data_IF_833250203515
#
_entry.id   IF_833250203515
#
_cell.length_a   1.000
_cell.length_b   1.000
_cell.length_c   1.000
_cell.angle_alpha   90.00
_cell.angle_beta   90.00
_cell.angle_gamma   90.00
#
_symmetry.space_group_name_H-M   'P 1'
#
loop_
_entity.id
_entity.type
_entity.pdbx_description
1 polymer ?
#
# COMPACT_ATOMS: atom_id res chain seq x y z
N UNK A 1 4.61 19.00 6.51
CA UNK A 1 3.72 18.04 6.30
C UNK A 1 2.65 17.27 6.64
N UNK A 2 3.62 16.50 7.53
CA UNK A 2 2.93 15.40 8.29
C UNK A 2 1.50 16.31 8.72
N UNK A 3 1.21 17.50 9.83
CA UNK A 3 0.56 18.29 10.34
C UNK A 3 -0.88 18.64 9.22
N UNK A 4 0.23 18.63 8.03
CA UNK A 4 -1.18 19.40 7.16
C UNK A 4 -2.05 17.85 6.61
N UNK A 5 -1.47 17.20 6.47
CA UNK A 5 -1.74 15.92 6.13
C UNK A 5 -3.00 15.42 6.88
N UNK A 6 -2.88 15.19 8.08
CA UNK A 6 -3.39 14.82 9.24
C UNK A 6 -4.76 15.72 9.39
N UNK A 7 -4.57 17.32 8.96
CA UNK A 7 -5.56 18.38 8.85
C UNK A 7 -6.85 18.47 8.15
N UNK A 8 -5.95 17.82 6.67
CA UNK A 8 -7.17 17.32 6.01
C UNK A 8 -7.81 16.12 5.58
N UNK A 9 -7.50 15.32 6.60
CA UNK A 9 -8.24 14.12 6.62
C UNK A 9 -9.03 13.70 7.60
N UNK A 10 -9.53 12.77 8.11
CA UNK A 10 -10.67 12.72 9.06
C UNK A 10 -10.62 10.74 9.44
N UNK A 11 -11.01 11.13 10.97
CA UNK A 11 -10.97 9.63 11.71
C UNK A 11 -12.51 9.01 11.70
N UNK A 12 -13.04 7.89 10.96
CA UNK A 12 -13.97 7.14 10.90
C UNK A 12 -14.29 6.25 11.50
N UNK A 13 -15.64 6.16 11.61
CA UNK A 13 -15.93 4.62 12.46
C UNK A 13 -16.29 3.79 11.21
N UNK A 14 -14.76 3.03 10.60
CA UNK A 14 -15.73 2.32 9.33
C UNK A 14 -15.51 0.62 9.59
N UNK A 15 -16.78 -0.47 9.48
CA UNK A 15 -16.60 -1.63 9.92
C UNK A 15 -16.02 -1.81 11.13
N UNK A 16 -16.32 -1.47 12.23
CA UNK A 16 -16.02 -1.28 13.52
C UNK A 16 -14.60 -0.97 14.21
N UNK A 17 -14.10 -0.40 13.38
CA UNK A 17 -12.90 0.36 13.39
C UNK A 17 -12.47 2.00 12.83
N UNK A 18 -11.83 2.89 14.11
CA UNK A 18 -11.28 3.56 13.63
C UNK A 18 -10.57 4.46 12.26
N UNK A 19 -10.59 4.49 11.31
CA UNK A 19 -9.71 4.54 10.58
C UNK A 19 -9.65 5.79 9.85
N UNK A 20 -8.49 6.15 9.65
CA UNK A 20 -8.17 7.58 9.07
C UNK A 20 -8.47 7.66 7.78
N UNK A 21 -8.68 8.79 7.13
CA UNK A 21 -9.36 8.35 5.29
C UNK A 21 -9.00 10.31 5.06
N UNK A 22 -8.04 10.25 4.18
CA UNK A 22 -8.13 11.38 3.44
C UNK A 22 -8.43 11.36 1.82
N UNK A 23 -9.65 12.09 1.76
CA UNK A 23 -10.70 12.22 0.23
C UNK A 23 -9.97 13.58 -0.10
N UNK A 24 -9.88 13.20 -1.76
CA UNK A 24 -9.69 15.11 -2.34
C UNK A 24 -10.14 14.78 -3.40
N UNK A 25 -10.45 15.55 -4.45
CA UNK A 25 -10.74 16.26 -5.71
C UNK A 25 -12.21 16.45 -5.70
N UNK A 26 -12.80 16.45 -6.87
CA UNK A 26 -14.69 16.58 -7.05
C UNK A 26 -15.05 15.56 -6.75
N UNK A 27 -16.18 15.66 -6.32
CA UNK A 27 -17.18 14.80 -5.39
C UNK A 27 -17.78 14.22 -6.66
N UNK A 28 -17.68 12.73 -6.38
CA UNK A 28 -17.97 11.89 -7.72
C UNK A 28 -18.10 10.53 -7.13
N UNK A 29 -18.70 9.35 -7.88
CA UNK A 29 -18.84 8.03 -7.76
C UNK A 29 -17.97 7.23 -8.00
N UNK A 30 -17.09 7.75 -9.33
CA UNK A 30 -15.90 7.26 -9.58
C UNK A 30 -14.90 8.05 -9.39
N UNK A 31 -13.57 7.20 -8.82
CA UNK A 31 -12.54 7.68 -8.45
C UNK A 31 -11.02 6.84 -8.18
N UNK A 32 -10.39 7.44 -7.79
CA UNK A 32 -8.82 6.49 -7.59
C UNK A 32 -9.24 6.02 -5.98
N UNK A 33 -9.11 4.98 -5.64
CA UNK A 33 -8.74 4.33 -4.49
C UNK A 33 -7.56 4.01 -4.40
N UNK A 34 -6.53 4.24 -3.38
CA UNK A 34 -5.34 3.97 -3.03
C UNK A 34 -5.22 3.35 -1.60
N UNK A 35 -4.01 2.16 -1.38
CA UNK A 35 -3.69 1.43 -0.82
C UNK A 35 -2.14 1.47 -0.28
N UNK A 36 -1.83 1.77 0.58
CA UNK A 36 -0.80 1.82 0.94
C UNK A 36 0.41 0.73 1.14
N UNK A 37 1.51 0.60 1.75
CA UNK A 37 2.09 -0.63 1.95
C UNK A 37 2.74 -0.53 3.15
N UNK A 38 3.64 -1.39 3.72
CA UNK A 38 4.39 -1.70 4.83
C UNK A 38 5.71 -1.07 4.62
N UNK A 39 6.02 -0.41 5.95
CA UNK A 39 5.31 0.07 7.38
C UNK A 39 4.37 0.82 7.40
N UNK A 40 4.71 1.76 6.01
CA UNK A 40 4.42 3.06 5.95
C UNK A 40 2.75 3.57 5.70
N UNK A 41 2.46 4.78 4.93
CA UNK A 41 0.87 4.97 5.59
C UNK A 41 0.25 5.52 4.23
N UNK A 42 -1.00 6.20 4.71
CA UNK A 42 -1.53 7.28 3.71
C UNK A 42 -0.37 8.20 3.26
N UNK A 43 -0.02 8.79 4.26
CA UNK A 43 1.09 9.55 3.57
C UNK A 43 2.02 9.89 2.53
N UNK A 44 2.22 8.91 2.51
CA UNK A 44 3.21 7.98 1.24
C UNK A 44 2.98 8.58 0.03
N UNK A 45 1.78 8.64 -0.28
CA UNK A 45 0.93 9.33 -1.15
C UNK A 45 0.59 10.48 -1.10
N UNK A 46 0.84 11.56 -0.37
CA UNK A 46 0.92 13.05 -0.54
C UNK A 46 1.22 13.69 -1.82
N UNK A 47 2.71 13.18 -2.06
CA UNK A 47 3.02 13.87 -3.89
C UNK A 47 1.86 13.73 -4.77
N UNK A 48 1.99 12.35 -5.05
CA UNK A 48 0.74 11.57 -5.79
C UNK A 48 -0.45 12.64 -6.02
N UNK A 49 -1.26 12.68 -4.48
CA UNK A 49 -2.79 12.87 -4.47
C UNK A 49 -2.50 14.55 -4.75
N UNK A 50 -1.70 15.19 -4.22
CA UNK A 50 -1.07 16.63 -4.45
C UNK A 50 -1.23 16.99 -6.24
N UNK A 51 -0.58 16.20 -6.61
CA UNK A 51 -0.35 16.06 -8.48
C UNK A 51 -1.49 16.13 -9.22
N UNK A 52 -2.26 14.60 -8.73
CA UNK A 52 -3.85 14.13 -9.13
C UNK A 52 -4.52 16.07 -9.01
N UNK A 53 -4.74 17.01 -8.07
CA UNK A 53 -5.29 17.50 -7.70
C UNK A 53 -6.78 17.77 -7.89
N UNK A 54 -7.76 18.50 -9.03
CA UNK A 54 -8.94 18.39 -8.91
C UNK A 54 -9.41 17.71 -10.75
N UNK A 55 -8.36 16.37 -10.90
CA UNK A 55 -8.84 16.06 -12.02
C UNK A 55 -9.56 14.38 -12.10
N UNK A 56 -9.58 14.41 -10.65
CA UNK A 56 -10.02 12.98 -10.35
C UNK A 56 -10.77 13.27 -8.37
N UNK A 57 -11.79 12.57 -8.20
CA UNK A 57 -11.70 12.32 -6.71
C UNK A 57 -10.66 11.58 -6.32
N UNK A 58 -9.83 11.54 -5.17
CA UNK A 58 -9.08 10.30 -4.81
C UNK A 58 -9.67 10.14 -3.81
N UNK A 59 -9.08 8.84 -2.92
CA UNK A 59 -9.34 8.33 -1.73
C UNK A 59 -7.99 7.49 -0.86
N UNK A 60 -7.48 8.01 0.07
CA UNK A 60 -6.62 6.81 0.58
C UNK A 60 -6.89 7.01 1.87
N UNK A 61 -6.49 5.79 2.48
CA UNK A 61 -6.64 5.61 4.23
C UNK A 61 -5.68 4.90 4.35
N UNK A 62 -5.33 5.03 5.93
CA UNK A 62 -4.44 4.41 6.96
C UNK A 62 -5.03 3.12 7.05
N UNK A 63 -4.63 1.73 6.72
CA UNK A 63 -4.95 0.41 7.49
C UNK A 63 -4.60 0.43 8.96
N UNK A 64 -5.81 -0.59 9.15
CA UNK A 64 -5.75 -0.75 10.92
C UNK A 64 -4.51 -1.25 10.99
N UNK A 65 -3.58 -0.58 12.20
CA UNK A 65 -2.21 -0.68 12.62
C UNK A 65 -1.42 0.60 11.70
N UNK A 66 -1.85 1.10 10.88
CA UNK A 66 -0.87 1.75 10.77
C UNK A 66 -1.60 3.63 10.61
N UNK A 67 -0.29 4.51 10.66
CA UNK A 67 -0.45 6.39 10.45
C UNK A 67 -1.51 6.42 11.78
N UNK A 68 -2.46 6.67 11.25
CA UNK A 68 -3.38 7.58 11.65
C UNK A 68 -4.60 6.88 12.36
N UNK A 69 -4.46 5.32 11.86
CA UNK A 69 -5.71 4.87 12.38
C UNK A 69 -5.13 3.73 13.21
N UNK A 70 -6.61 3.28 13.83
CA UNK A 70 -6.36 2.57 15.59
C UNK A 70 -5.10 1.66 15.48
N UNK A 71 -4.57 1.48 16.35
CA UNK A 71 -3.33 0.40 16.74
C UNK A 71 -3.75 -0.20 17.93
N UNK A 72 -4.58 -1.26 17.91
CA UNK A 72 -4.86 -2.64 19.09
C UNK A 72 -3.66 -3.00 19.37
N UNK A 73 -3.55 -2.93 20.75
CA UNK A 73 -2.41 -3.68 21.25
C UNK A 73 -2.54 -4.85 21.37
N UNK A 74 -3.54 -5.29 22.09
CA UNK A 74 -4.25 -6.88 22.20
C UNK A 74 -4.76 -7.92 20.89
N UNK A 75 -4.53 -9.03 21.42
CA UNK A 75 -4.70 -9.36 20.43
C UNK A 75 -3.77 -10.34 19.49
N UNK A 76 -3.20 -10.99 18.90
CA UNK A 76 -2.84 -11.79 17.71
C UNK A 76 -3.16 -10.80 15.90
N UNK A 77 -1.85 -11.23 15.47
CA UNK A 77 -2.08 -10.79 13.82
C UNK A 77 -3.69 -11.63 13.42
N UNK A 78 -3.66 -12.56 13.39
CA UNK A 78 -4.83 -13.30 13.12
C UNK A 78 -6.58 -12.62 13.61
N UNK A 79 -6.26 -12.28 14.79
CA UNK A 79 -7.32 -11.94 15.23
C UNK A 79 -7.77 -10.18 14.89
N UNK A 80 -6.65 -9.11 14.68
CA UNK A 80 -6.39 -8.27 14.57
C UNK A 80 -6.13 -7.53 13.10
N UNK A 81 -5.40 -8.17 12.16
CA UNK A 81 -4.36 -7.08 11.39
C UNK A 81 -4.66 -8.21 10.15
N UNK A 82 -5.00 -9.31 9.90
CA UNK A 82 -5.24 -9.64 8.68
C UNK A 82 -5.43 -8.99 7.49
N UNK A 83 -5.01 -9.31 6.28
CA UNK A 83 -4.94 -8.89 5.13
C UNK A 83 -6.25 -8.93 4.33
N UNK A 84 -7.10 -9.74 4.97
CA UNK A 84 -8.73 -10.18 4.78
C UNK A 84 -9.12 -8.72 5.57
N UNK A 85 -9.07 -8.82 6.84
CA UNK A 85 -10.14 -7.33 7.89
C UNK A 85 -9.65 -6.40 6.53
N UNK A 86 -8.43 -5.79 6.26
CA UNK A 86 -7.81 -4.48 5.77
C UNK A 86 -8.68 -4.95 4.24
N UNK A 87 -8.76 -5.75 3.61
CA UNK A 87 -9.71 -5.82 2.64
C UNK A 87 -11.53 -5.40 2.82
N UNK A 88 -11.53 -5.87 4.06
CA UNK A 88 -12.88 -5.16 4.61
C UNK A 88 -13.48 -4.01 5.12
N UNK A 89 -12.47 -3.78 5.40
CA UNK A 89 -12.05 -2.14 6.13
C UNK A 89 -11.94 -1.20 4.07
N UNK A 90 -11.42 -1.90 3.68
CA UNK A 90 -11.36 -0.87 2.03
C UNK A 90 -12.46 -1.35 1.51
N UNK A 91 -13.51 -2.20 1.45
CA UNK A 91 -15.12 -1.89 0.93
C UNK A 91 -15.74 -0.96 1.71
N UNK A 92 -15.49 -1.20 2.81
CA UNK A 92 -16.09 0.29 3.93
C UNK A 92 -15.70 1.26 3.50
N UNK A 93 -14.26 1.78 3.13
CA UNK A 93 -13.78 2.67 2.80
C UNK A 93 -14.37 3.38 1.83
N UNK A 94 -14.29 2.53 0.54
CA UNK A 94 -14.84 3.28 -0.75
C UNK A 94 -16.53 3.91 -0.71
N UNK A 95 -17.24 2.32 0.11
CA UNK A 95 -18.74 2.39 0.53
C UNK A 95 -18.94 4.10 1.58
N UNK A 96 -18.13 4.31 2.29
CA UNK A 96 -18.32 5.62 3.21
C UNK A 96 -17.92 6.97 1.79
N UNK A 97 -17.21 6.68 1.36
CA UNK A 97 -16.39 7.52 0.37
C UNK A 97 -17.40 8.11 -1.06
N UNK A 98 -18.68 6.91 -0.95
CA UNK A 98 -19.63 6.90 -2.50
C UNK A 98 -19.04 6.19 -3.12
N UNK A 99 -17.77 5.77 -3.57
CA UNK A 99 -17.42 5.36 -4.92
C UNK A 99 -18.07 3.60 -5.03
N UNK A 100 -18.70 3.58 -6.10
CA UNK A 100 -19.21 3.01 -7.32
C UNK A 100 -18.20 2.40 -8.24
N UNK A 101 -17.31 3.20 -8.75
CA UNK A 101 -16.30 2.47 -9.69
C UNK A 101 -14.85 3.30 -9.36
N UNK A 102 -14.01 2.30 -9.40
CA UNK A 102 -12.50 2.73 -8.83
C UNK A 102 -11.49 2.38 -10.07
N UNK A 103 -10.71 3.53 -9.82
CA UNK A 103 -9.04 3.34 -10.37
C UNK A 103 -8.38 2.61 -9.10
N UNK A 104 -8.18 1.32 -9.19
CA UNK A 104 -7.60 0.85 -7.66
C UNK A 104 -5.64 1.11 -7.91
N UNK A 105 -5.39 1.35 -6.81
CA UNK A 105 -3.66 1.89 -6.71
C UNK A 105 -3.32 0.96 -5.30
N UNK A 106 -2.52 0.28 -5.93
CA UNK A 106 -2.41 -0.44 -4.56
C UNK A 106 -0.52 -1.47 -4.37
N UNK A 107 0.22 -0.58 -3.51
CA UNK A 107 1.68 -0.47 -3.10
C UNK A 107 1.76 -1.90 -2.19
N UNK A 108 2.79 -2.70 -1.93
CA UNK A 108 3.61 -3.23 -1.04
C UNK A 108 2.30 -4.42 -0.90
N UNK A 109 3.03 -4.37 0.41
CA UNK A 109 1.18 -5.02 1.76
C UNK A 109 -0.07 -4.69 0.64
N UNK A 110 -0.63 -3.58 0.84
CA UNK A 110 -1.31 -2.95 0.03
C UNK A 110 -2.09 -3.68 -1.44
N UNK A 111 -0.69 -4.09 -2.28
CA UNK A 111 -0.78 -4.99 -3.38
C UNK A 111 -1.73 -6.49 -2.77
N UNK A 112 -1.33 -7.07 -2.07
CA UNK A 112 -2.31 -8.18 -1.72
C UNK A 112 -3.90 -7.77 -1.46
N UNK A 113 -3.91 -6.72 -0.70
CA UNK A 113 -5.04 -6.15 -0.35
C UNK A 113 -6.00 -6.25 -1.40
N UNK A 114 -5.24 -5.56 -2.37
CA UNK A 114 -5.82 -4.73 -3.73
C UNK A 114 -6.17 -6.38 -4.73
N UNK A 115 -5.37 -7.40 -4.71
CA UNK A 115 -5.59 -9.17 -4.94
C UNK A 115 -6.63 -9.48 -4.53
N UNK A 116 -6.99 -9.42 -3.19
CA UNK A 116 -7.93 -9.98 -2.49
C UNK A 116 -9.32 -9.04 -3.11
N UNK A 117 -9.52 -7.62 -3.38
CA UNK A 117 -10.61 -7.24 -3.69
C UNK A 117 -10.83 -7.46 -5.15
N UNK A 118 -9.69 -7.65 -6.25
CA UNK A 118 -10.01 -7.99 -7.25
C UNK A 118 -10.27 -9.80 -7.57
N UNK A 119 -9.79 -10.56 -6.69
CA UNK A 119 -10.06 -11.84 -6.33
C UNK A 119 -12.19 -11.52 -5.91
N UNK A 120 -12.37 -10.99 -5.57
CA UNK A 120 -13.77 -10.45 -4.39
C UNK A 120 -14.68 -10.01 -6.12
N UNK A 121 -14.07 -9.10 -6.82
CA UNK A 121 -14.78 -8.91 -7.97
C UNK A 121 -14.76 -10.23 -8.90
N UNK A 122 -14.22 -10.98 -9.31
CA UNK A 122 -14.17 -11.73 -10.14
C UNK A 122 -15.48 -12.81 -10.00
N UNK A 123 -15.35 -13.01 -8.40
CA UNK A 123 -16.44 -13.54 -7.71
C UNK A 123 -17.59 -12.97 -7.53
N UNK A 124 -18.12 -11.93 -8.09
CA UNK A 124 -19.15 -11.13 -8.54
C UNK A 124 -19.62 -10.72 -6.86
N UNK A 125 -18.85 -10.54 -5.85
CA UNK A 125 -18.88 -9.86 -4.29
C UNK A 125 -18.95 -9.06 -4.01
N UNK A 126 -17.65 -7.97 -4.74
CA UNK A 126 -17.22 -6.71 -4.60
C UNK A 126 -18.63 -5.64 -4.68
N UNK A 127 -19.18 -4.74 -3.32
CA UNK A 127 -19.74 -3.31 -3.50
C UNK A 127 -19.53 -2.37 -4.67
N UNK A 128 -17.85 -2.20 -5.04
CA UNK A 128 -17.61 -1.69 -6.06
C UNK A 128 -16.99 -2.14 -7.83
N UNK A 129 -17.09 -1.64 -8.43
CA UNK A 129 -16.39 -1.62 -9.69
C UNK A 129 -15.11 -1.79 -9.27
N UNK A 130 -13.55 -2.43 -9.86
CA UNK A 130 -12.63 -1.96 -10.50
C UNK A 130 -12.52 -1.45 -11.70
N UNK A 131 -12.03 -0.23 -12.50
CA UNK A 131 -12.07 -0.48 -13.91
C UNK A 131 -11.12 -0.72 -14.49
N UNK A 132 -9.93 0.28 -14.24
CA UNK A 132 -8.52 -0.55 -13.75
C UNK A 132 -7.61 -0.54 -12.79
N UNK A 133 -6.36 -1.42 -12.50
CA UNK A 133 -5.69 -1.83 -11.46
C UNK A 133 -4.03 -1.52 -11.30
N UNK A 134 -3.64 -0.74 -11.10
CA UNK A 134 -2.40 -0.37 -11.28
C UNK A 134 -1.64 -0.93 -9.66
N UNK A 135 -0.91 -1.71 -9.75
CA UNK A 135 0.05 -2.37 -8.75
C UNK A 135 1.48 -1.87 -8.87
N UNK A 136 2.39 -1.75 -7.75
CA UNK A 136 3.83 -1.65 -7.51
C UNK A 136 4.20 -1.85 -6.56
N UNK A 137 5.27 -2.75 -6.71
CA UNK A 137 6.37 -3.42 -5.84
C UNK A 137 5.51 -3.90 -4.49
N UNK A 138 4.96 -5.05 -4.66
CA UNK A 138 4.43 -5.92 -3.73
C UNK A 138 5.49 -7.19 -3.94
N UNK A 139 5.61 -7.71 -2.76
CA UNK A 139 6.37 -8.87 -3.13
C UNK A 139 5.51 -10.36 -3.16
N UNK A 140 4.35 -10.20 -3.78
CA UNK A 140 3.42 -11.19 -3.88
C UNK A 140 3.36 -12.43 -4.13
N UNK A 141 4.61 -12.50 -5.34
CA UNK A 141 5.10 -13.59 -5.47
C UNK A 141 6.29 -14.57 -4.56
N UNK A 142 5.55 -15.32 -3.56
CA UNK A 142 6.18 -15.81 -2.24
C UNK A 142 7.35 -16.44 -2.41
N UNK A 143 7.86 -17.12 -3.89
CA UNK A 143 8.84 -17.49 -3.90
C UNK A 143 9.92 -17.21 -4.41
N UNK A 144 9.88 -15.64 -4.46
CA UNK A 144 10.80 -15.04 -4.92
C UNK A 144 11.08 -13.73 -3.88
N UNK A 145 10.46 -13.89 -2.48
CA UNK A 145 10.75 -12.57 -2.00
C UNK A 145 11.94 -12.99 -0.82
N UNK A 146 12.91 -11.50 -0.67
CA UNK A 146 13.82 -11.38 -0.33
C UNK A 146 13.63 -10.25 1.35
N UNK A 147 13.71 -11.31 2.25
CA UNK A 147 13.41 -10.85 3.73
C UNK A 147 15.25 -9.82 4.08
N UNK A 148 14.89 -8.31 4.18
CA UNK A 148 15.52 -7.36 4.88
C UNK A 148 15.82 -8.25 6.74
N UNK A 149 17.02 -7.63 6.89
CA UNK A 149 17.76 -8.36 8.00
C UNK A 149 16.65 -7.65 9.38
N UNK A 150 15.86 -6.35 8.97
CA UNK A 150 14.85 -5.79 9.86
C UNK A 150 13.66 -6.68 9.87
N UNK A 151 12.86 -6.99 8.96
CA UNK A 151 12.15 -8.11 8.70
C UNK A 151 12.02 -9.29 9.49
N UNK A 152 13.77 -10.10 9.07
CA UNK A 152 13.67 -11.58 10.31
C UNK A 152 13.84 -10.85 11.52
N UNK A 153 14.46 -9.86 11.73
CA UNK A 153 14.01 -9.59 13.54
C UNK A 153 12.88 -9.73 14.26
N UNK A 154 12.31 -8.93 13.03
CA UNK A 154 10.75 -8.52 13.63
C UNK A 154 10.04 -9.95 13.32
N UNK A 155 10.37 -10.75 12.70
CA UNK A 155 9.09 -11.94 12.18
C UNK A 155 9.74 -13.06 13.43
N UNK A 156 10.67 -12.68 14.10
CA UNK A 156 11.18 -13.96 15.06
C UNK A 156 10.68 -13.19 16.56
N UNK A 157 10.47 -11.77 16.73
CA UNK A 157 9.63 -11.48 17.51
C UNK A 157 8.22 -12.43 18.06
N UNK A 158 7.34 -12.75 19.08
CA UNK A 158 6.07 -13.10 19.19
C UNK A 158 4.94 -12.46 18.67
N UNK A 159 3.96 -13.26 18.58
CA UNK A 159 2.73 -12.77 18.19
C UNK A 159 2.04 -11.42 19.10
N UNK A 160 2.55 -10.94 19.23
CA UNK A 160 1.69 -9.50 20.79
C UNK A 160 2.43 -8.23 20.35
N UNK A 161 1.54 -7.19 20.62
CA UNK A 161 2.30 -6.18 20.54
C UNK A 161 3.39 -5.78 21.42
N UNK A 162 4.68 -5.48 20.99
CA UNK A 162 5.88 -5.15 22.14
C UNK A 162 5.33 -3.92 23.12
N UNK A 163 6.16 -4.52 24.26
CA UNK A 163 6.09 -3.47 25.47
C UNK A 163 6.61 -2.35 25.15
N UNK A 164 7.59 -2.14 24.55
CA UNK A 164 8.49 -0.84 24.11
C UNK A 164 8.23 -0.22 22.77
N UNK A 165 8.10 0.46 22.38
CA UNK A 165 8.62 1.01 20.74
C UNK A 165 10.02 0.70 20.11
N UNK A 166 10.20 0.47 18.90
CA UNK A 166 11.14 0.28 18.44
C UNK A 166 12.41 1.58 18.58
N UNK A 167 13.47 1.22 18.45
CA UNK A 167 14.59 2.31 18.34
C UNK A 167 14.37 3.21 16.78
N UNK A 168 13.89 4.52 16.98
CA UNK A 168 13.67 5.35 15.99
C UNK A 168 14.86 5.35 15.10
N UNK A 169 16.20 5.77 15.49
CA UNK A 169 17.19 5.95 14.37
C UNK A 169 17.41 4.37 13.58
N UNK A 170 17.26 2.69 14.74
CA UNK A 170 17.92 1.74 14.28
C UNK A 170 16.73 1.72 12.88
N UNK A 171 15.40 1.74 13.18
CA UNK A 171 14.11 2.06 12.27
C UNK A 171 14.52 2.98 10.80
N UNK A 172 14.49 4.17 10.97
CA UNK A 172 15.08 4.87 9.51
C UNK A 172 16.19 4.01 8.96
N UNK A 173 17.63 3.80 9.80
CA UNK A 173 18.29 3.04 8.93
C UNK A 173 18.03 1.87 8.32
N UNK A 174 17.17 1.26 8.91
CA UNK A 174 16.84 -0.30 8.39
C UNK A 174 15.70 0.19 6.85
N UNK A 175 14.92 1.90 6.90
CA UNK A 175 14.08 1.59 5.55
C UNK A 175 15.25 2.48 4.63
N UNK A 176 16.26 3.05 5.19
CA UNK A 176 17.04 3.76 4.09
C UNK A 176 17.56 2.69 3.01
N UNK A 177 17.74 1.13 2.93
CA UNK A 177 18.01 0.78 2.08
C UNK A 177 17.01 0.70 0.65
N UNK A 178 15.85 0.62 0.78
CA UNK A 178 15.05 0.54 0.20
C UNK A 178 14.52 2.11 -0.28
N UNK A 179 15.26 2.87 -0.88
CA UNK A 179 15.18 4.13 -1.73
C UNK A 179 16.19 3.69 -2.31
N UNK A 180 15.60 4.51 -3.85
CA UNK A 180 16.82 4.27 -4.95
C UNK A 180 17.72 5.14 -4.90
N UNK A 181 18.54 4.88 -5.98
CA UNK A 181 19.98 5.92 -5.80
C UNK A 181 19.39 7.12 -6.38
N UNK A 182 18.78 7.66 -7.20
CA UNK A 182 18.06 8.62 -7.61
C UNK A 182 17.74 9.94 -6.32
N UNK A 183 16.60 9.44 -5.39
CA UNK A 183 15.82 9.85 -4.26
C UNK A 183 17.25 9.96 -3.23
N UNK A 184 17.79 9.24 -3.28
CA UNK A 184 19.39 9.21 -1.92
C UNK A 184 20.23 10.16 -2.72
N UNK A 185 20.11 10.53 -4.05
CA UNK A 185 21.14 11.88 -4.13
C UNK A 185 20.91 13.12 -3.81
N UNK A 186 18.87 12.94 -4.18
CA UNK A 186 18.51 13.94 -4.10
C UNK A 186 18.34 15.02 -3.06
N UNK A 187 18.91 14.51 -1.71
CA UNK A 187 19.31 14.94 -0.19
C UNK A 187 17.96 15.10 0.57
N UNK A 188 16.72 15.17 -0.28
CA UNK A 188 15.44 15.12 0.45
C UNK A 188 14.98 13.29 1.46
N UNK A 189 16.28 12.58 1.45
CA UNK A 189 16.27 11.08 1.99
C UNK A 189 16.03 11.17 3.33
N UNK A 190 16.80 12.19 4.18
CA UNK A 190 16.56 11.79 5.81
C UNK A 190 15.38 12.78 6.36
N UNK A 191 14.61 14.02 5.58
CA UNK A 191 13.39 14.32 5.86
C UNK A 191 12.82 13.37 5.92
N UNK A 192 12.83 12.45 5.01
CA UNK A 192 11.62 11.89 4.10
C UNK A 192 11.49 10.54 5.14
N UNK A 193 12.46 9.88 5.41
CA UNK A 193 12.86 8.74 6.85
C UNK A 193 12.37 9.41 8.34
N UNK A 194 12.39 10.34 8.42
CA UNK A 194 11.83 10.90 9.72
C UNK A 194 10.52 10.87 9.91
N UNK A 195 10.24 11.82 8.63
CA UNK A 195 8.77 11.85 8.04
C UNK A 195 8.20 10.39 8.31
N UNK A 196 7.87 9.20 7.93
CA UNK A 196 7.87 8.15 7.73
C UNK A 196 7.49 7.67 9.12
N UNK A 197 9.12 7.60 9.89
CA UNK A 197 9.24 7.00 11.47
C UNK A 197 8.41 7.64 12.22
N UNK A 198 7.70 8.80 12.08
CA UNK A 198 6.94 9.81 13.01
C UNK A 198 5.55 9.46 12.37
N UNK A 199 4.98 8.54 11.27
CA UNK A 199 3.62 8.24 11.40
C UNK A 199 4.02 6.79 12.04
N UNK A 200 4.97 6.03 11.69
CA UNK A 200 5.06 4.52 12.24
C UNK A 200 4.64 4.69 13.82
N UNK A 201 6.11 5.90 13.96
CA UNK A 201 5.63 5.50 15.69
C UNK A 201 4.62 6.35 16.88
N UNK A 202 3.50 7.03 15.74
CA UNK A 202 2.25 7.60 16.34
C UNK A 202 1.52 6.75 16.98
N UNK A 203 1.02 6.86 17.87
CA UNK A 203 0.07 6.17 19.18
C UNK A 203 0.49 4.90 19.01
N UNK A 204 2.13 4.96 19.27
CA UNK A 204 2.40 3.36 19.84
C UNK A 204 2.39 2.38 18.28
N UNK A 205 2.50 2.87 17.43
CA UNK A 205 2.47 2.02 15.77
C UNK A 205 3.49 1.31 16.13
N UNK A 206 4.80 1.13 16.31
CA UNK A 206 5.92 1.11 16.23
C UNK A 206 5.85 -0.29 16.88
N UNK A 207 4.86 -0.45 18.41
CA UNK A 207 5.00 -1.67 19.19
C UNK A 207 4.35 -2.59 18.22
N UNK A 208 3.63 -2.60 17.24
CA UNK A 208 2.64 -3.59 16.37
C UNK A 208 3.56 -3.96 15.54
N UNK A 209 4.37 -3.63 15.00
CA UNK A 209 4.98 -3.85 13.72
C UNK A 209 5.41 -5.19 13.34
N UNK A 210 6.11 -5.81 14.17
CA UNK A 210 5.99 -7.27 14.45
C UNK A 210 4.90 -8.40 14.23
N UNK A 211 3.85 -7.62 15.06
CA UNK A 211 2.53 -8.66 14.24
C UNK A 211 2.26 -8.07 13.16
N UNK A 212 2.02 -7.10 12.64
CA UNK A 212 1.67 -6.52 11.29
C UNK A 212 2.37 -7.47 10.52
N UNK A 213 3.92 -7.38 10.41
CA UNK A 213 4.35 -8.22 9.19
C UNK A 213 4.34 -9.50 8.83
N UNK A 214 3.58 -10.61 10.11
CA UNK A 214 3.07 -11.35 10.13
C UNK A 214 2.12 -11.91 8.47
N UNK A 215 1.67 -10.86 8.22
CA UNK A 215 1.29 -10.82 6.34
C UNK A 215 1.67 -11.41 5.59
N UNK A 216 3.13 -11.73 5.73
CA UNK A 216 4.01 -12.78 4.96
C UNK A 216 3.81 -13.99 4.74
N UNK A 217 3.42 -14.36 6.19
CA UNK A 217 2.52 -15.85 5.99
C UNK A 217 1.29 -16.06 5.75
N UNK A 218 0.76 -14.90 5.83
CA UNK A 218 -0.87 -14.71 5.18
C UNK A 218 -0.99 -14.80 3.73
N UNK A 219 0.20 -13.81 3.08
CA UNK A 219 0.66 -14.43 1.88
C UNK A 219 0.85 -15.46 1.01
N UNK A 220 1.73 -16.48 2.23
CA UNK A 220 2.05 -18.24 1.86
C UNK A 220 0.72 -18.90 1.53
N UNK A 221 -0.11 -18.59 2.93
CA UNK A 221 -1.58 -19.50 2.98
C UNK A 221 -2.20 -18.73 1.84
N UNK A 222 -2.55 -17.13 1.18
CA UNK A 222 -3.68 -16.90 0.28
C UNK A 222 -2.76 -17.67 -0.95
N UNK A 223 -1.65 -17.71 -1.32
CA UNK A 223 -0.60 -17.71 -2.35
C UNK A 223 -1.53 -18.21 -3.89
N UNK A 224 -2.36 -18.85 -3.24
CA UNK A 224 -3.11 -20.10 -5.00
C UNK A 224 -4.08 -19.05 -5.06
N UNK A 225 -4.59 -18.16 -4.04
CA UNK A 225 -6.10 -17.32 -4.79
C UNK A 225 -5.33 -16.00 -5.53
N UNK A 226 -4.34 -15.29 -4.11
CA UNK A 226 -3.80 -14.38 -5.15
C UNK A 226 -2.63 -14.36 -6.12
N UNK A 227 -1.97 -15.33 -6.31
CA UNK A 227 -0.92 -15.31 -7.83
C UNK A 227 -2.13 -15.88 -8.80
N UNK A 228 -2.87 -16.59 -8.24
CA UNK A 228 -4.24 -16.75 -9.64
C UNK A 228 -5.02 -15.68 -10.22
N UNK A 229 -5.07 -14.24 -9.30
CA UNK A 229 -5.97 -13.35 -9.31
C UNK A 229 -4.90 -12.78 -10.26
N UNK A 230 -3.72 -12.22 -9.69
CA UNK A 230 -2.64 -11.96 -10.32
C UNK A 230 -2.35 -11.76 -12.03
N UNK A 231 -2.24 -13.19 -12.26
CA UNK A 231 -2.31 -13.67 -12.99
C UNK A 231 -3.35 -14.29 -14.30
N UNK A 232 -4.79 -14.15 -13.49
CA UNK A 232 -5.74 -14.34 -14.87
C UNK A 232 -6.92 -12.98 -14.00
N UNK A 233 -7.04 -12.32 -13.89
CA UNK A 233 -7.71 -11.39 -13.59
C UNK A 233 -8.14 -10.81 -14.74
N UNK A 234 -8.89 -10.75 -15.23
CA UNK A 234 -9.53 -9.87 -16.99
C UNK A 234 -10.66 -8.67 -16.79
N UNK A 235 -11.53 -9.03 -15.19
CA UNK A 235 -12.43 -7.52 -15.03
C UNK A 235 -12.09 -6.28 -15.52
N UNK A 236 -10.71 -6.13 -15.56
CA UNK A 236 -10.60 -4.71 -16.00
C UNK A 236 -9.24 -4.90 -16.33
N UNK A 237 -8.12 -3.66 -16.87
CA UNK A 237 -6.65 -4.09 -17.22
C UNK A 237 -6.29 -3.64 -16.11
N UNK A 238 -4.87 -3.90 -16.49
CA UNK A 238 -3.90 -3.81 -14.96
C UNK A 238 -2.08 -3.54 -15.51
N UNK A 239 -1.76 -2.55 -14.94
CA UNK A 239 -0.59 -1.84 -15.13
C UNK A 239 0.49 -2.14 -14.00
N UNK A 240 1.43 -2.42 -14.23
CA UNK A 240 2.60 -2.55 -12.97
C UNK A 240 3.11 -1.25 -13.51
N UNK A 241 3.64 -0.58 -12.63
CA UNK A 241 4.63 0.75 -12.34
C UNK A 241 5.50 -0.03 -10.86
N UNK A 242 6.65 -0.20 -11.54
CA UNK A 242 8.01 -1.00 -10.67
C UNK A 242 9.20 -0.40 -10.57
N UNK A 243 9.89 -0.05 -9.61
CA UNK A 243 10.98 0.22 -8.86
C UNK A 243 12.09 -1.09 -9.57
N UNK A 244 13.31 -0.26 -10.07
CA UNK A 244 14.27 -1.22 -11.03
C UNK A 244 15.13 -1.43 -9.72
N UNK A 245 15.66 -0.82 -8.79
CA UNK A 245 16.31 -1.01 -7.78
C UNK A 245 15.94 -1.45 -6.82
N UNK A 246 14.44 -1.82 -6.44
CA UNK A 246 13.58 -2.59 -5.90
C UNK A 246 13.95 -3.47 -5.04
N UNK A 247 14.74 -3.26 -3.37
CA UNK A 247 15.25 -4.97 -2.57
C UNK A 247 14.52 -5.59 -2.55
N UNK A 248 13.32 -4.98 -2.26
CA UNK A 248 12.30 -5.59 -1.22
C UNK A 248 11.14 -6.97 -2.51
N UNK A 249 11.02 -6.44 -3.19
CA UNK A 249 10.02 -6.38 -4.56
C UNK A 249 10.53 -6.82 -5.53
N UNK A 250 11.62 -7.17 -5.63
CA UNK A 250 12.95 -7.25 -6.89
C UNK A 250 11.94 -7.26 -8.48
N UNK A 251 12.39 -6.47 -9.01
CA UNK A 251 12.01 -6.31 -11.01
C UNK A 251 11.73 -7.48 -11.66
N UNK A 252 12.21 -8.74 -11.28
CA UNK A 252 12.47 -9.74 -11.58
C UNK A 252 10.78 -10.22 -11.29
N UNK A 253 10.40 -10.12 -10.27
CA UNK A 253 8.21 -10.56 -9.99
C UNK A 253 7.59 -9.61 -11.15
N UNK A 254 7.85 -8.36 -11.15
CA UNK A 254 7.28 -7.99 -12.29
C UNK A 254 7.63 -8.08 -14.19
N UNK A 255 8.81 -8.68 -14.01
CA UNK A 255 9.10 -9.35 -15.48
C UNK A 255 8.11 -10.67 -15.36
N UNK A 256 8.23 -11.62 -14.43
CA UNK A 256 7.20 -13.13 -14.38
C UNK A 256 5.97 -12.34 -14.76
N UNK A 257 5.67 -11.83 -14.39
CA UNK A 257 3.94 -11.24 -14.43
C UNK A 257 3.94 -10.75 -15.89
N UNK A 258 4.60 -9.53 -16.31
CA UNK A 258 4.53 -9.81 -17.86
C UNK A 258 4.77 -10.67 -18.85
N UNK A 259 5.73 -11.52 -18.19
CA UNK A 259 5.40 -12.59 -19.29
C UNK A 259 4.35 -13.29 -19.13
N UNK A 260 4.07 -13.97 -18.25
CA UNK A 260 2.98 -15.13 -18.12
C UNK A 260 1.81 -14.06 -18.15
N UNK A 261 1.88 -12.82 -18.10
CA UNK A 261 0.28 -11.78 -18.88
C UNK A 261 0.60 -11.26 -19.57
N UNK A 262 1.09 -11.03 -20.87
CA UNK A 262 1.56 -10.37 -21.97
C UNK A 262 1.29 -9.24 -22.09
N UNK A 263 -0.49 -8.98 -22.15
CA UNK A 263 -1.27 -7.97 -22.37
C UNK A 263 -1.14 -7.09 -21.23
N UNK A 264 -0.50 -7.19 -19.77
CA UNK A 264 -0.17 -6.40 -18.65
C UNK A 264 0.66 -5.13 -19.11
N UNK A 265 -0.01 -3.99 -18.83
CA UNK A 265 1.28 -2.84 -19.24
C UNK A 265 2.55 -2.68 -18.44
N UNK A 266 3.57 -2.91 -17.89
CA UNK A 266 4.69 -2.86 -17.19
C UNK A 266 5.60 -1.74 -17.24
N UNK A 267 6.19 -0.94 -16.54
CA UNK A 267 6.60 0.49 -16.66
C UNK A 267 7.76 0.05 -15.80
N UNK A 268 9.31 -0.10 -16.65
CA UNK A 268 10.29 0.03 -14.83
C UNK A 268 10.81 1.26 -14.94
N UNK A 269 10.88 1.90 -13.76
CA UNK A 269 11.45 3.00 -13.08
C UNK A 269 12.95 2.94 -12.58
N UNK A 270 13.51 3.46 -13.99
CA UNK A 270 15.00 3.52 -13.63
C UNK A 270 15.63 4.34 -12.25
N UNK A 271 16.26 4.42 -11.20
CA UNK A 271 17.00 4.94 -10.32
C UNK A 271 15.67 4.93 -8.97
N UNK A 272 14.52 4.49 -8.97
CA UNK A 272 13.63 3.95 -8.22
C UNK A 272 13.83 2.62 -7.44
N UNK A 273 13.34 2.63 -6.10
CA UNK A 273 13.24 1.47 -5.51
C UNK A 273 11.81 1.41 -4.74
N UNK A 274 11.71 1.03 -3.50
CA UNK A 274 10.68 0.38 -3.40
C UNK A 274 9.41 1.44 -2.71
N UNK A 275 9.35 2.53 -2.95
CA UNK A 275 8.62 4.10 -2.62
C UNK A 275 8.59 4.90 -4.15
N UNK A 276 7.53 4.61 -4.92
CA UNK A 276 7.93 5.11 -6.33
C UNK A 276 6.81 6.10 -5.87
N UNK A 277 5.81 6.15 -5.26
CA UNK A 277 5.26 7.08 -4.51
C UNK A 277 5.64 8.32 -4.14
N UNK A 278 6.63 7.94 -3.30
CA UNK A 278 7.75 9.33 -2.65
C UNK A 278 8.60 9.49 -3.56
N UNK A 279 8.81 8.62 -4.29
CA UNK A 279 10.75 8.87 -5.37
C UNK A 279 10.38 9.23 -6.22
N UNK A 280 9.06 9.59 -7.00
CA UNK A 280 9.05 9.94 -8.08
C UNK A 280 7.32 9.93 -8.19
N UNK A 281 6.68 11.14 -7.56
CA UNK A 281 5.32 11.26 -7.44
C UNK A 281 4.82 11.64 -8.51
N UNK A 282 5.22 12.93 -9.77
CA UNK A 282 4.67 13.42 -10.28
C UNK A 282 4.33 12.68 -11.73
N UNK A 283 5.71 11.52 -11.76
CA UNK A 283 5.41 10.31 -12.68
C UNK A 283 4.17 9.31 -12.71
N UNK A 284 4.02 9.15 -11.16
CA UNK A 284 3.29 7.93 -10.88
C UNK A 284 1.36 8.86 -10.69
N UNK A 285 1.58 10.20 -10.43
CA UNK A 285 0.52 10.77 -10.86
C UNK A 285 0.15 10.75 -11.90
N UNK A 286 0.69 11.02 -13.30
CA UNK A 286 1.06 11.32 -14.46
C UNK A 286 0.43 9.82 -14.84
N UNK A 287 0.89 8.73 -14.38
CA UNK A 287 0.47 7.50 -14.75
C UNK A 287 -1.33 6.97 -14.80
N UNK A 288 -1.79 7.52 -13.38
CA UNK A 288 -2.70 7.25 -12.99
C UNK A 288 -3.59 8.19 -14.16
N UNK A 289 -3.15 9.56 -13.84
CA UNK A 289 -4.36 10.91 -14.25
C UNK A 289 -4.08 9.89 -16.28
N UNK A 290 -3.31 9.64 -16.71
CA UNK A 290 -3.79 9.14 -18.01
C UNK A 290 -4.53 7.44 -17.99
N UNK A 291 -4.87 7.15 -17.07
CA UNK A 291 -5.83 6.05 -16.90
C UNK A 291 -7.31 5.84 -16.10
N UNK A 292 -7.38 7.60 -16.27
CA UNK A 292 -8.43 8.25 -15.45
C UNK A 292 -9.86 7.55 -16.38
N UNK A 293 -9.75 7.93 -17.37
CA UNK A 293 -10.92 7.62 -18.69
C UNK A 293 -10.72 6.23 -19.57
N UNK A 294 -9.56 5.53 -18.57
CA UNK A 294 -9.99 4.23 -19.36
C UNK A 294 -10.99 3.25 -18.74
N UNK A 295 -12.10 2.70 -20.04
CA UNK A 295 -13.70 2.59 -19.61
C UNK A 295 -12.96 0.83 -19.93
#
# INVERSE_FOLDING_TARGET
ALARWRSEGVVKELNGHKIFVHASGPESDDGVLIIHGYPGSSWDWQGVVEHIGDKARVVVSDMRGFGLSVKPLDGTYQSTYTLQLQADIYEAVARDAGLSSVLLVAHDMGQSVGLELMARQEEGRLPFRIRHAILTDGSTLVDMIQLAEMQKKLLAQPDVAATEDLDFNDFMEGLRPTFGTAFSASGDLDETLVAMAHQVFYDHGSRVQAQILRYLKERKEMFSRWSRTFFTFRSAPLTLLWGVEDPVAVIAMADRVKTERPYTDLYKLQGVAHWPSIEVPEYFADAVIARLDSV
#
